data_IF_235873982092
#
_entry.id   IF_235873982092
#
_cell.length_a   1.000
_cell.length_b   1.000
_cell.length_c   1.000
_cell.angle_alpha   90.00
_cell.angle_beta   90.00
_cell.angle_gamma   90.00
#
_symmetry.space_group_name_H-M   'P 1'
#
loop_
_entity.id
_entity.type
_entity.pdbx_description
1 polymer ?
#
# COMPACT_ATOMS: atom_id res chain seq x y z
N UNK A 1 15.72 -5.87 -12.99
CA UNK A 1 15.58 -4.55 -13.82
C UNK A 1 15.64 -3.17 -12.64
N UNK A 2 16.59 -2.27 -13.21
CA UNK A 2 17.26 -1.03 -12.58
C UNK A 2 16.76 -0.31 -13.39
N UNK A 3 16.48 1.07 -13.20
CA UNK A 3 16.43 2.02 -13.69
C UNK A 3 17.89 2.70 -13.79
N UNK A 4 18.93 2.88 -14.43
CA UNK A 4 20.44 3.99 -13.99
C UNK A 4 20.33 5.50 -14.33
N UNK A 5 19.62 5.65 -15.46
CA UNK A 5 19.68 6.85 -15.30
C UNK A 5 18.82 7.75 -16.41
N UNK A 6 17.98 8.87 -16.27
CA UNK A 6 17.19 9.05 -16.94
C UNK A 6 17.61 11.10 -17.98
N UNK A 7 17.52 11.00 -18.81
CA UNK A 7 17.90 12.25 -19.42
C UNK A 7 16.95 12.84 -19.95
N UNK A 8 16.42 14.24 -19.26
CA UNK A 8 15.26 14.61 -19.89
C UNK A 8 16.10 15.90 -20.47
N UNK A 9 15.25 16.21 -22.08
CA UNK A 9 16.15 17.68 -22.81
C UNK A 9 14.93 18.74 -22.29
N UNK A 10 13.28 17.88 -22.95
CA UNK A 10 12.19 19.03 -22.75
C UNK A 10 11.56 17.49 -22.11
N UNK A 11 10.29 17.84 -20.75
CA UNK A 11 9.28 17.51 -20.64
C UNK A 11 8.22 17.98 -19.71
N UNK A 12 7.41 18.31 -19.75
CA UNK A 12 6.39 19.00 -18.94
C UNK A 12 6.82 19.98 -17.92
N UNK A 13 7.74 21.26 -18.59
CA UNK A 13 7.82 22.18 -18.05
C UNK A 13 9.40 21.38 -17.51
N UNK A 14 10.10 20.10 -17.52
CA UNK A 14 11.72 20.00 -17.27
C UNK A 14 12.20 20.51 -18.65
N UNK A 15 13.33 21.01 -18.50
CA UNK A 15 14.49 21.43 -19.30
C UNK A 15 15.72 20.98 -19.03
N UNK A 16 16.45 20.40 -19.80
CA UNK A 16 17.90 19.86 -19.54
C UNK A 16 18.70 19.54 -18.48
N UNK A 17 17.49 18.28 -18.14
CA UNK A 17 17.91 17.99 -16.66
C UNK A 17 18.37 16.34 -16.46
N UNK A 18 19.20 15.80 -15.74
CA UNK A 18 19.45 14.68 -15.59
C UNK A 18 19.36 14.06 -14.46
N UNK A 19 18.61 12.94 -13.99
CA UNK A 19 18.62 12.25 -13.29
C UNK A 19 19.24 10.64 -13.00
N UNK A 20 20.22 10.49 -12.30
CA UNK A 20 20.88 9.39 -11.64
C UNK A 20 20.77 8.81 -10.65
N UNK A 21 20.23 6.96 -10.83
CA UNK A 21 19.99 6.30 -10.01
C UNK A 21 21.56 5.24 -9.78
N UNK A 22 21.69 5.33 -10.42
CA UNK A 22 23.33 4.70 -10.27
C UNK A 22 24.08 5.10 -8.79
N UNK A 23 24.09 3.96 -7.62
CA UNK A 23 24.44 4.27 -6.73
C UNK A 23 25.09 2.65 -6.07
N UNK A 24 26.12 3.32 -5.26
CA UNK A 24 27.17 1.61 -5.47
C UNK A 24 27.17 1.05 -4.26
N UNK A 25 26.84 -0.23 -4.51
CA UNK A 25 27.41 -1.90 -4.58
C UNK A 25 27.07 -2.29 -3.56
N UNK A 26 26.98 -1.67 -2.25
CA UNK A 26 26.64 -2.33 -0.75
C UNK A 26 25.26 -1.83 0.08
N UNK A 27 23.85 -2.50 -0.25
CA UNK A 27 22.82 -1.54 -0.03
C UNK A 27 23.21 -2.82 1.62
N UNK A 28 22.51 -2.23 2.74
CA UNK A 28 22.38 -3.00 3.86
C UNK A 28 21.07 -4.14 3.71
N UNK A 29 20.17 -3.82 3.02
CA UNK A 29 18.66 -4.19 2.54
C UNK A 29 19.35 -5.49 1.87
N UNK A 30 18.47 -6.24 1.35
CA UNK A 30 18.54 -7.61 0.52
C UNK A 30 19.02 -7.54 -0.85
N UNK A 31 19.82 -8.25 -0.92
CA UNK A 31 21.01 -7.70 -2.33
C UNK A 31 20.01 -7.98 -3.56
N UNK A 32 18.71 -8.08 -3.73
CA UNK A 32 17.81 -8.64 -4.94
C UNK A 32 16.86 -7.74 -5.13
N UNK A 33 16.69 -6.66 -4.64
CA UNK A 33 15.91 -5.95 -5.46
C UNK A 33 16.50 -4.20 -5.31
N UNK A 34 16.28 -3.39 -6.26
CA UNK A 34 16.73 -2.00 -5.86
C UNK A 34 15.75 -1.05 -5.82
N UNK A 35 15.76 0.09 -4.70
CA UNK A 35 15.67 0.96 -3.94
C UNK A 35 16.24 2.20 -3.98
N UNK A 36 15.20 3.12 -4.45
CA UNK A 36 15.61 4.44 -4.92
C UNK A 36 14.71 5.13 -4.37
N UNK A 37 14.43 6.24 -3.09
CA UNK A 37 14.22 7.26 -2.66
C UNK A 37 13.87 8.63 -3.38
N UNK A 38 13.09 9.18 -3.53
CA UNK A 38 13.22 10.37 -4.78
C UNK A 38 12.52 11.64 -3.58
N UNK A 39 13.41 12.49 -2.93
CA UNK A 39 13.17 13.08 -1.87
C UNK A 39 13.54 15.00 -2.79
N UNK A 40 12.48 15.60 -1.86
CA UNK A 40 12.82 17.42 -2.28
C UNK A 40 11.44 17.96 -1.63
N UNK A 41 11.98 19.31 -1.72
CA UNK A 41 10.87 20.39 -1.97
C UNK A 41 9.43 20.47 -1.88
N UNK A 42 7.96 20.47 -1.68
CA UNK A 42 6.94 20.45 -2.70
C UNK A 42 7.59 21.55 -4.29
N UNK A 43 6.96 20.45 -4.86
CA UNK A 43 6.77 21.34 -6.59
C UNK A 43 7.97 20.90 -7.42
N UNK A 44 8.84 19.52 -6.68
CA UNK A 44 10.23 19.50 -7.24
C UNK A 44 9.80 18.05 -8.68
N UNK A 45 8.98 18.14 -8.79
CA UNK A 45 8.39 17.63 -9.80
C UNK A 45 8.68 16.10 -10.01
N UNK A 46 8.42 15.27 -8.63
CA UNK A 46 8.95 14.28 -8.41
C UNK A 46 7.45 12.98 -8.80
N UNK A 47 5.99 13.66 -8.47
CA UNK A 47 5.02 13.02 -9.73
C UNK A 47 5.49 13.32 -11.19
N UNK A 48 5.65 14.53 -11.41
CA UNK A 48 6.17 14.26 -13.09
C UNK A 48 6.74 13.26 -13.95
N UNK A 49 8.17 13.03 -13.19
CA UNK A 49 9.34 11.92 -12.74
C UNK A 49 8.41 10.42 -12.85
N UNK A 50 6.94 10.24 -12.31
CA UNK A 50 6.49 9.18 -12.09
C UNK A 50 5.92 9.19 -13.22
N UNK A 51 4.93 10.14 -13.92
CA UNK A 51 4.18 10.23 -15.09
C UNK A 51 4.85 10.13 -16.08
N UNK A 52 6.16 10.46 -16.70
CA UNK A 52 7.54 10.28 -17.39
C UNK A 52 7.95 8.54 -17.68
N UNK A 53 7.94 7.97 -16.01
CA UNK A 53 8.51 6.31 -16.08
C UNK A 53 6.95 5.84 -16.94
N UNK A 54 6.06 6.26 -16.10
CA UNK A 54 4.81 5.37 -16.53
C UNK A 54 5.33 5.35 -17.81
N UNK A 55 4.66 6.94 -18.79
CA UNK A 55 4.63 7.09 -20.05
C UNK A 55 5.55 6.14 -20.88
N UNK A 56 7.05 6.18 -20.03
CA UNK A 56 8.16 5.13 -20.86
C UNK A 56 7.72 3.44 -21.16
N UNK A 57 7.20 3.23 -20.45
CA UNK A 57 6.79 1.65 -19.38
C UNK A 57 5.78 1.18 -20.05
N UNK A 58 4.49 2.27 -20.32
CA UNK A 58 3.02 1.67 -20.13
C UNK A 58 2.61 2.17 -21.54
N UNK A 59 1.80 1.45 -22.18
CA UNK A 59 0.83 1.54 -23.43
C UNK A 59 -0.13 2.88 -23.43
N UNK A 60 -0.24 3.64 -22.33
CA UNK A 60 -0.86 4.68 -22.08
C UNK A 60 -0.14 6.18 -22.24
N UNK A 61 -0.28 6.20 -23.93
CA UNK A 61 -0.04 7.53 -24.23
C UNK A 61 -0.59 8.26 -23.54
N UNK A 62 -0.39 9.83 -22.38
CA UNK A 62 -1.32 10.78 -22.07
C UNK A 62 -1.40 11.44 -23.40
N UNK A 63 -2.85 12.14 -23.53
CA UNK A 63 -2.84 13.22 -24.86
C UNK A 63 -1.47 13.85 -25.57
N UNK A 64 -0.38 13.36 -26.62
CA UNK A 64 0.36 14.11 -26.99
C UNK A 64 -0.05 15.40 -27.67
N UNK A 65 0.78 16.63 -27.53
CA UNK A 65 1.57 17.28 -28.40
C UNK A 65 2.86 17.09 -28.46
N UNK A 66 3.10 15.73 -29.82
CA UNK A 66 5.01 15.38 -30.00
C UNK A 66 5.88 16.44 -30.13
N UNK A 67 5.54 17.64 -29.97
CA UNK A 67 6.65 18.52 -30.16
C UNK A 67 7.16 19.34 -28.89
N UNK A 68 7.05 18.13 -27.73
CA UNK A 68 7.86 18.73 -26.28
C UNK A 68 7.77 17.61 -25.45
N UNK A 69 8.15 16.55 -26.40
CA UNK A 69 8.62 15.78 -25.44
C UNK A 69 10.35 14.81 -26.22
N UNK A 70 11.14 15.16 -25.38
CA UNK A 70 12.66 14.55 -25.20
C UNK A 70 13.22 14.30 -24.28
N UNK A 71 12.86 12.86 -24.44
CA UNK A 71 14.11 11.82 -22.71
C UNK A 71 14.54 10.40 -23.40
N UNK A 72 15.55 10.47 -22.73
CA UNK A 72 16.00 8.52 -22.55
C UNK A 72 15.84 8.49 -21.43
N UNK A 73 16.19 6.74 -20.97
CA UNK A 73 15.71 6.28 -19.88
C UNK A 73 16.79 4.84 -20.43
N UNK A 74 18.03 4.97 -19.31
CA UNK A 74 18.92 3.91 -19.64
C UNK A 74 18.89 3.29 -17.93
N UNK A 75 18.59 1.59 -18.50
CA UNK A 75 18.17 0.73 -17.98
C UNK A 75 18.62 -0.37 -17.87
N UNK A 76 18.79 -1.79 -16.92
CA UNK A 76 19.06 -2.64 -16.98
C UNK A 76 18.33 -3.91 -16.95
N UNK A 77 18.08 -4.72 -17.42
CA UNK A 77 17.24 -5.76 -17.32
C UNK A 77 18.32 -6.88 -18.02
N UNK A 78 17.72 -8.31 -16.40
CA UNK A 78 18.45 -9.68 -16.47
C UNK A 78 20.13 -8.91 -16.67
N UNK A 79 21.03 -8.34 -16.61
CA UNK A 79 22.32 -7.89 -16.60
C UNK A 79 22.66 -7.29 -17.67
N UNK A 80 21.83 -6.81 -18.81
CA UNK A 80 21.28 -6.33 -20.17
C UNK A 80 21.22 -4.85 -19.88
N UNK A 81 21.61 -4.24 -20.81
CA UNK A 81 21.57 -2.46 -20.36
C UNK A 81 21.14 -2.18 -22.31
N UNK A 82 20.37 -1.24 -21.86
CA UNK A 82 19.07 -0.99 -22.45
C UNK A 82 18.74 0.81 -22.72
N UNK A 83 18.52 1.30 -23.30
CA UNK A 83 18.00 2.46 -23.60
C UNK A 83 16.68 2.77 -24.47
N UNK A 84 15.96 3.15 -23.67
CA UNK A 84 14.52 3.68 -24.08
C UNK A 84 14.46 5.13 -25.19
N UNK A 85 14.12 5.39 -25.96
CA UNK A 85 14.22 7.04 -26.77
C UNK A 85 12.88 7.17 -26.67
N UNK A 86 12.17 8.28 -26.37
CA UNK A 86 11.14 8.97 -26.57
C UNK A 86 10.71 8.90 -28.32
N UNK A 87 11.28 9.43 -28.99
CA UNK A 87 11.25 9.57 -30.68
C UNK A 87 11.42 8.22 -31.37
N UNK A 88 11.46 7.01 -30.48
CA UNK A 88 11.09 5.77 -31.35
C UNK A 88 10.65 5.07 -30.54
N UNK A 89 9.30 4.55 -30.53
CA UNK A 89 9.12 3.48 -30.21
C UNK A 89 8.78 1.73 -30.39
N UNK A 90 9.36 1.70 -31.57
CA UNK A 90 9.68 0.69 -32.20
C UNK A 90 10.43 -0.55 -31.18
N UNK A 91 11.53 0.42 -31.25
CA UNK A 91 12.96 -0.40 -30.58
C UNK A 91 12.94 -0.45 -28.99
N UNK A 92 11.93 0.05 -28.20
CA UNK A 92 11.72 0.22 -26.97
C UNK A 92 11.28 -1.11 -26.33
N UNK A 93 12.36 -1.94 -25.40
CA UNK A 93 11.79 -3.08 -24.53
C UNK A 93 10.73 -2.43 -23.30
N UNK A 94 9.52 -3.07 -24.21
CA UNK A 94 8.55 -3.09 -22.49
C UNK A 94 9.12 -3.41 -21.72
N UNK A 95 8.84 -3.05 -20.42
CA UNK A 95 8.80 -3.24 -19.23
C UNK A 95 7.35 -3.37 -18.34
N UNK A 96 6.76 -4.28 -17.41
CA UNK A 96 5.88 -3.87 -16.44
C UNK A 96 6.28 -2.58 -15.26
N UNK A 97 5.62 -2.10 -15.66
CA UNK A 97 5.76 -0.50 -14.90
C UNK A 97 4.44 -0.73 -13.80
N UNK A 98 3.87 -0.28 -12.62
CA UNK A 98 3.42 -0.36 -11.92
C UNK A 98 3.34 1.06 -10.98
N UNK A 99 2.28 2.14 -10.85
CA UNK A 99 2.39 3.34 -9.90
C UNK A 99 1.10 2.87 -8.79
N UNK A 100 2.19 3.34 -7.80
CA UNK A 100 0.63 3.55 -6.63
C UNK A 100 0.73 5.21 -5.84
N UNK A 101 -0.45 5.67 -5.71
CA UNK A 101 -0.61 7.13 -5.26
C UNK A 101 -1.42 6.95 -4.36
N UNK A 102 -1.50 7.75 -3.39
CA UNK A 102 -2.46 7.39 -2.06
C UNK A 102 -3.10 8.72 -1.71
N UNK A 103 -2.45 10.22 -1.93
CA UNK A 103 -2.92 11.03 -1.57
C UNK A 103 -4.49 11.48 -1.92
N UNK A 104 -5.25 10.93 -3.16
CA UNK A 104 -6.42 11.00 -3.89
C UNK A 104 -7.33 9.68 -3.24
N UNK A 105 -6.54 9.01 -3.69
CA UNK A 105 -7.36 7.67 -3.80
C UNK A 105 -8.13 7.19 -2.41
N UNK A 106 -7.17 7.42 -1.61
CA UNK A 106 -7.88 7.42 -0.03
C UNK A 106 -9.19 8.38 0.39
N UNK A 107 -8.86 9.53 -0.13
CA UNK A 107 -10.28 10.27 0.08
C UNK A 107 -11.16 10.25 -1.06
N UNK A 108 -11.20 9.19 -1.45
CA UNK A 108 -12.51 8.77 -2.95
C UNK A 108 -12.85 7.48 -2.21
N UNK A 109 -12.17 6.72 -1.56
CA UNK A 109 -12.89 5.32 -0.58
C UNK A 109 -13.64 5.69 0.07
N UNK A 110 -13.27 6.51 1.39
CA UNK A 110 -14.01 6.92 2.44
C UNK A 110 -14.70 7.85 2.64
N UNK A 111 -15.53 8.21 1.94
CA UNK A 111 -16.82 9.54 2.22
C UNK A 111 -17.48 9.47 1.07
N UNK A 112 -18.62 9.25 1.29
CA UNK A 112 -19.86 9.36 0.85
C UNK A 112 -20.99 8.07 0.79
N UNK A 113 -22.18 7.99 0.91
CA UNK A 113 -23.25 7.33 0.59
C UNK A 113 -23.63 7.01 -0.63
N UNK A 114 -23.36 6.99 -2.02
CA UNK A 114 -22.95 6.89 -3.25
C UNK A 114 -21.80 6.11 -3.74
N UNK A 115 -20.46 6.27 -2.94
CA UNK A 115 -19.18 5.73 -2.90
C UNK A 115 -19.29 4.67 -2.30
N UNK A 116 -20.39 3.66 -1.22
CA UNK A 116 -20.30 2.61 -0.50
C UNK A 116 -20.06 1.44 -1.41
N UNK A 117 -20.99 2.01 -2.63
CA UNK A 117 -20.57 0.37 -3.55
C UNK A 117 -19.29 0.46 -4.37
N UNK A 118 -18.36 1.40 -4.72
CA UNK A 118 -17.26 1.13 -5.00
C UNK A 118 -16.47 0.94 -3.75
N UNK A 119 -16.34 1.49 -2.94
CA UNK A 119 -15.51 1.50 -1.80
C UNK A 119 -15.66 -0.22 -1.48
N UNK A 120 -16.95 -0.70 -1.13
CA UNK A 120 -17.08 -2.06 -1.44
C UNK A 120 -16.58 -3.16 -2.30
N UNK A 121 -16.79 -2.45 -3.80
CA UNK A 121 -16.16 -3.22 -4.78
C UNK A 121 -14.80 -3.31 -4.50
N UNK A 122 -13.93 -2.30 -4.30
CA UNK A 122 -12.74 -2.54 -4.06
C UNK A 122 -12.40 -3.29 -3.00
N UNK A 123 -12.67 -3.30 -1.52
CA UNK A 123 -12.49 -4.25 -0.95
C UNK A 123 -13.34 -5.67 -1.34
N UNK A 124 -13.80 -5.94 -1.79
CA UNK A 124 -14.38 -7.32 -2.35
C UNK A 124 -12.98 -8.16 -3.20
N UNK A 125 -12.26 -6.95 -3.77
CA UNK A 125 -11.85 -7.75 -5.09
C UNK A 125 -10.68 -8.21 -4.52
N UNK A 126 -9.94 -6.87 -3.61
CA UNK A 126 -8.76 -7.45 -2.53
C UNK A 126 -8.91 -8.58 -1.95
N UNK A 127 -9.99 -8.96 -1.45
CA UNK A 127 -10.84 -9.98 -0.25
C UNK A 127 -10.24 -11.13 -1.15
N UNK A 128 -11.18 -11.01 -2.21
CA UNK A 128 -10.72 -12.49 -3.36
C UNK A 128 -9.34 -12.72 -4.09
N UNK A 129 -8.43 -11.70 -4.51
CA UNK A 129 -7.27 -11.27 -4.56
C UNK A 129 -5.76 -12.06 -3.26
N UNK A 130 -7.02 -12.05 -2.07
CA UNK A 130 -6.04 -12.44 -1.07
C UNK A 130 -6.64 -13.72 -0.60
N UNK A 131 -7.68 -14.21 -1.30
CA UNK A 131 -8.17 -15.88 -1.54
C UNK A 131 -7.19 -16.61 -2.46
N UNK A 132 -7.30 -15.93 -3.45
CA UNK A 132 -6.69 -16.24 -4.68
C UNK A 132 -4.96 -17.11 -3.91
N UNK A 133 -4.37 -15.62 -3.49
CA UNK A 133 -3.33 -16.19 -2.55
C UNK A 133 -3.51 -17.65 -1.62
N UNK A 134 -3.84 -17.21 -0.77
CA UNK A 134 -4.16 -18.84 0.09
C UNK A 134 -4.38 -20.07 -0.45
N UNK A 135 -5.06 -20.08 -1.95
CA UNK A 135 -5.25 -20.85 -2.41
C UNK A 135 -3.98 -21.68 -3.30
N UNK A 136 -3.25 -20.10 -3.68
CA UNK A 136 -1.87 -20.65 -4.42
C UNK A 136 -0.71 -20.74 -3.78
N UNK A 137 -0.64 -21.28 -2.63
CA UNK A 137 0.63 -20.98 -1.02
C UNK A 137 1.37 -19.94 -1.21
N UNK A 138 0.81 -18.52 -1.56
CA UNK A 138 1.46 -17.31 -1.50
C UNK A 138 1.50 -16.73 -0.24
N UNK A 139 0.85 -17.27 0.72
CA UNK A 139 -0.03 -16.48 1.65
C UNK A 139 0.97 -15.78 3.01
N UNK A 140 1.91 -16.24 2.34
CA UNK A 140 3.23 -15.94 3.38
C UNK A 140 3.26 -14.42 3.70
N UNK A 141 3.06 -13.72 2.54
CA UNK A 141 3.24 -12.60 2.45
C UNK A 141 1.96 -11.64 3.18
N UNK A 142 0.68 -12.01 3.24
CA UNK A 142 -0.57 -11.46 3.15
C UNK A 142 -0.20 -11.17 4.89
N UNK A 143 -0.02 -12.46 5.14
CA UNK A 143 -0.16 -12.85 7.12
C UNK A 143 0.71 -12.14 7.60
N UNK A 144 2.07 -11.66 7.03
CA UNK A 144 2.86 -10.67 7.57
C UNK A 144 2.12 -9.21 7.91
N UNK A 145 1.57 -9.16 6.69
CA UNK A 145 0.62 -7.81 6.87
C UNK A 145 0.24 -8.16 8.18
N UNK A 146 -0.59 -8.76 7.91
CA UNK A 146 -1.51 -8.65 9.29
C UNK A 146 -0.85 -8.95 10.70
N UNK A 147 0.24 -10.01 10.33
CA UNK A 147 1.02 -9.44 11.75
C UNK A 147 1.65 -8.43 12.31
N UNK A 148 1.65 -7.46 11.33
CA UNK A 148 1.92 -5.83 11.99
C UNK A 148 0.84 -4.90 12.55
N UNK A 149 -0.25 -5.78 12.16
CA UNK A 149 -1.48 -5.18 12.66
C UNK A 149 -1.94 -5.58 14.23
N UNK A 150 -1.12 -7.06 14.58
CA UNK A 150 -1.53 -8.02 15.87
C UNK A 150 -2.24 -9.15 15.25
N UNK A 151 -2.43 -9.50 14.16
CA UNK A 151 -3.58 -10.31 13.58
C UNK A 151 -2.65 -11.27 13.11
N UNK A 152 -3.27 -12.62 14.06
CA UNK A 152 -2.33 -13.55 13.43
C UNK A 152 -2.55 -14.37 12.09
N UNK A 153 -2.54 -15.75 11.76
CA UNK A 153 -3.19 -16.51 10.51
C UNK A 153 -4.03 -16.87 10.74
N UNK A 154 -4.06 -17.28 12.02
CA UNK A 154 -5.75 -18.15 12.97
C UNK A 154 -6.38 -17.56 13.58
N UNK A 155 -6.61 -16.06 13.21
CA UNK A 155 -7.32 -15.06 13.09
C UNK A 155 -7.89 -14.34 12.50
N UNK A 156 -7.87 -15.00 10.98
CA UNK A 156 -7.81 -14.72 9.29
C UNK A 156 -9.00 -15.22 9.27
N UNK A 157 -10.53 -14.57 8.58
CA UNK A 157 -11.49 -15.47 8.16
C UNK A 157 -12.14 -14.97 6.94
N UNK A 158 -12.31 -15.54 6.00
CA UNK A 158 -12.75 -15.37 4.43
C UNK A 158 -15.05 -15.36 4.77
N UNK A 159 -15.39 -13.99 4.71
CA UNK A 159 -16.86 -13.97 4.38
C UNK A 159 -17.22 -14.65 3.00
N UNK A 160 -17.87 -16.08 2.87
CA UNK A 160 -18.23 -16.02 1.79
C UNK A 160 -19.56 -15.07 1.89
N UNK A 161 -19.96 -14.70 0.58
CA UNK A 161 -20.42 -14.18 -0.15
C UNK A 161 -22.25 -15.17 -0.25
N UNK A 162 -23.29 -14.35 0.74
CA UNK A 162 -24.29 -14.87 0.90
C UNK A 162 -25.33 -14.61 -0.72
N UNK A 163 -25.01 -15.35 -1.87
CA UNK A 163 -25.85 -15.34 -3.23
C UNK A 163 -26.56 -16.35 -3.52
N UNK A 164 -27.97 -16.30 -3.01
CA UNK A 164 -28.78 -17.41 -3.20
C UNK A 164 -29.31 -17.44 -5.14
N UNK A 165 -28.78 -16.38 -5.93
CA UNK A 165 -29.49 -16.16 -6.79
C UNK A 165 -28.40 -15.86 -8.17
N UNK A 166 -27.13 -16.07 -8.01
CA UNK A 166 -26.01 -15.53 -9.39
C UNK A 166 -26.83 -15.68 -10.38
N UNK A 167 -26.61 -14.67 -11.30
CA UNK A 167 -27.03 -14.71 -13.02
C UNK A 167 -25.87 -14.62 -13.77
N UNK A 168 -25.73 -15.59 -15.03
CA UNK A 168 -24.76 -15.65 -15.55
C UNK A 168 -24.71 -14.63 -16.62
N UNK A 169 -23.25 -13.98 -16.72
CA UNK A 169 -23.25 -13.24 -17.51
C UNK A 169 -23.63 -13.22 -19.49
N UNK A 170 -24.47 -11.99 -19.49
CA UNK A 170 -23.99 -11.96 -21.30
C UNK A 170 -22.95 -12.30 -22.05
N UNK A 171 -22.81 -13.26 -23.05
CA UNK A 171 -22.02 -13.64 -24.10
C UNK A 171 -20.82 -14.65 -23.12
N UNK A 172 -21.57 -15.23 -22.05
CA UNK A 172 -20.78 -16.44 -21.61
C UNK A 172 -20.77 -17.48 -22.57
N UNK A 173 -19.26 -18.38 -22.59
CA UNK A 173 -19.15 -19.39 -24.01
C UNK A 173 -19.74 -20.52 -22.48
N UNK A 174 -20.98 -21.11 -23.06
CA UNK A 174 -21.52 -22.21 -22.31
C UNK A 174 -20.80 -23.46 -22.50
N UNK A 175 -19.68 -23.57 -23.30
CA UNK A 175 -18.77 -24.82 -23.39
C UNK A 175 -17.73 -24.70 -22.16
N UNK A 176 -17.16 -23.74 -21.76
CA UNK A 176 -16.49 -23.66 -21.09
C UNK A 176 -17.07 -23.63 -19.88
N UNK A 177 -18.38 -22.89 -19.47
CA UNK A 177 -19.19 -23.09 -18.14
C UNK A 177 -19.07 -23.98 -17.44
N UNK A 178 -19.86 -25.28 -18.59
CA UNK A 178 -20.28 -26.36 -18.52
C UNK A 178 -19.11 -27.24 -18.17
N UNK A 179 -17.83 -27.38 -18.35
CA UNK A 179 -16.63 -27.42 -18.18
C UNK A 179 -16.51 -27.62 -16.70
N UNK A 180 -16.27 -25.95 -16.18
CA UNK A 180 -16.29 -25.68 -15.00
C UNK A 180 -17.44 -26.39 -14.20
N UNK A 181 -18.48 -26.68 -14.89
CA UNK A 181 -19.01 -27.19 -13.90
C UNK A 181 -19.30 -28.50 -13.45
N UNK A 182 -18.67 -29.29 -14.67
CA UNK A 182 -18.11 -30.78 -13.93
C UNK A 182 -17.14 -30.98 -13.43
N UNK A 183 -16.49 -29.96 -13.52
CA UNK A 183 -15.03 -30.13 -12.80
C UNK A 183 -15.08 -29.76 -11.45
N UNK A 184 -16.40 -29.03 -10.75
CA UNK A 184 -16.48 -28.80 -9.27
C UNK A 184 -17.62 -30.08 -8.99
N UNK A 185 -18.39 -30.91 -9.78
CA UNK A 185 -19.37 -31.98 -9.44
C UNK A 185 -18.08 -33.47 -9.41
N UNK A 186 -17.54 -33.13 -9.73
CA UNK A 186 -16.25 -34.32 -9.57
C UNK A 186 -15.24 -33.97 -8.29
N UNK A 187 -15.36 -33.05 -7.62
CA UNK A 187 -14.46 -32.77 -6.55
C UNK A 187 -15.58 -32.50 -5.61
N UNK A 188 -16.40 -32.87 -5.73
CA UNK A 188 -17.99 -32.83 -4.53
C UNK A 188 -17.63 -33.81 -3.58
N UNK A 189 -17.91 -34.46 -2.19
CA UNK A 189 -17.64 -35.14 -1.58
C UNK A 189 -18.90 -35.67 -1.48
N UNK A 190 -18.96 -37.11 -0.90
CA UNK A 190 -20.61 -37.82 -0.98
C UNK A 190 -21.66 -36.74 -0.32
N UNK A 191 -21.16 -36.28 0.85
CA UNK A 191 -22.60 -35.41 1.72
C UNK A 191 -22.61 -33.97 0.73
N UNK A 192 -21.92 -33.75 -0.12
CA UNK A 192 -21.87 -32.53 -0.58
C UNK A 192 -22.77 -33.03 -1.83
N UNK A 193 -22.70 -34.01 -2.84
CA UNK A 193 -23.45 -34.66 -3.84
C UNK A 193 -24.55 -34.89 -3.56
N UNK A 194 -25.09 -35.14 -2.24
CA UNK A 194 -26.18 -35.33 -1.97
C UNK A 194 -27.01 -33.93 -1.48
N UNK A 195 -26.43 -33.43 -1.17
CA UNK A 195 -26.98 -31.48 -0.61
C UNK A 195 -27.07 -31.33 -1.98
N UNK A 196 -26.17 -31.30 -3.35
CA UNK A 196 -26.38 -30.94 -4.79
C UNK A 196 -27.67 -31.32 -5.43
N UNK A 197 -27.66 -32.84 -5.62
CA UNK A 197 -28.74 -33.51 -5.97
C UNK A 197 -30.46 -32.91 -5.32
N UNK A 198 -30.28 -32.76 -3.99
CA UNK A 198 -31.73 -32.30 -3.35
C UNK A 198 -32.30 -30.58 -3.66
N UNK A 199 -30.97 -29.94 -4.12
CA UNK A 199 -30.97 -28.28 -4.68
C UNK A 199 -31.60 -28.37 -5.89
N UNK A 200 -30.58 -29.13 -6.74
CA UNK A 200 -31.59 -29.36 -8.16
C UNK A 200 -32.86 -29.57 -8.24
N UNK A 201 -33.25 -30.63 -7.35
CA UNK A 201 -34.76 -31.10 -7.55
C UNK A 201 -35.92 -30.07 -7.15
N UNK A 202 -35.37 -29.56 -6.49
CA UNK A 202 -36.02 -28.24 -5.55
C UNK A 202 -36.22 -27.21 -6.55
N UNK A 203 -35.37 -27.23 -8.04
CA UNK A 203 -35.36 -26.51 -8.37
C UNK A 203 -36.09 -26.99 -10.25
N UNK A 204 -36.19 -27.93 -10.16
CA UNK A 204 -36.53 -28.42 -10.99
C UNK A 204 -38.03 -28.27 -12.09
N UNK A 205 -38.79 -27.55 -11.05
CA UNK A 205 -39.94 -26.64 -11.65
C UNK A 205 -39.82 -25.01 -11.85
N UNK A 206 -38.94 -24.74 -11.79
CA UNK A 206 -38.39 -23.52 -12.41
C UNK A 206 -38.59 -23.54 -13.43
N UNK A 207 -38.60 -22.15 -14.26
CA UNK A 207 -38.60 -21.77 -15.96
C UNK A 207 -36.86 -21.20 -15.97
N UNK A 208 -36.01 -21.55 -15.31
CA UNK A 208 -34.70 -21.55 -15.50
C UNK A 208 -34.12 -22.56 -16.44
N UNK A 209 -32.91 -21.90 -16.89
CA UNK A 209 -32.11 -23.04 -17.93
C UNK A 209 -31.52 -23.96 -16.85
N UNK A 210 -31.07 -24.96 -17.76
CA UNK A 210 -30.02 -26.31 -16.98
C UNK A 210 -29.01 -25.76 -16.07
N UNK A 211 -28.07 -25.13 -16.81
CA UNK A 211 -26.78 -24.35 -16.33
C UNK A 211 -26.93 -23.27 -15.34
N UNK A 212 -28.44 -22.40 -15.40
CA UNK A 212 -28.43 -21.88 -14.33
C UNK A 212 -28.94 -22.24 -12.97
N UNK A 213 -29.42 -23.72 -12.69
CA UNK A 213 -29.95 -24.45 -12.07
C UNK A 213 -29.05 -24.99 -11.23
N UNK A 214 -27.83 -25.39 -12.28
CA UNK A 214 -26.60 -26.46 -11.60
C UNK A 214 -25.85 -25.26 -10.96
N UNK A 215 -25.32 -23.90 -11.36
CA UNK A 215 -25.06 -22.66 -10.52
C UNK A 215 -25.50 -22.54 -9.12
N UNK A 216 -26.52 -22.35 -9.24
CA UNK A 216 -27.35 -22.07 -7.97
C UNK A 216 -27.00 -23.38 -7.01
N UNK A 217 -27.41 -24.61 -7.47
CA UNK A 217 -27.81 -25.75 -6.63
C UNK A 217 -25.67 -25.77 -6.26
N UNK A 218 -24.92 -25.39 -6.92
CA UNK A 218 -23.49 -25.14 -6.58
C UNK A 218 -23.14 -24.97 -5.56
N UNK A 219 -23.64 -23.38 -5.82
CA UNK A 219 -23.44 -22.31 -4.56
C UNK A 219 -24.38 -22.57 -3.64
N UNK A 220 -25.32 -23.34 -3.14
CA UNK A 220 -26.27 -23.37 -2.42
C UNK A 220 -25.56 -24.37 -1.24
N UNK A 221 -24.56 -25.49 -2.32
CA UNK A 221 -24.37 -26.59 -1.62
C UNK A 221 -22.71 -26.29 -0.72
N UNK A 222 -21.65 -25.18 -2.01
CA UNK A 222 -21.13 -24.40 -1.00
C UNK A 222 -21.11 -23.84 0.04
N UNK A 223 -22.29 -23.50 -0.27
CA UNK A 223 -22.78 -22.19 1.44
C UNK A 223 -22.87 -22.94 2.47
N UNK A 224 -23.74 -24.02 1.70
CA UNK A 224 -24.22 -25.00 3.38
C UNK A 224 -23.55 -25.93 4.00
N UNK A 225 -22.60 -26.47 3.08
CA UNK A 225 -21.36 -27.48 3.78
C UNK A 225 -20.26 -26.35 4.59
N UNK A 226 -20.46 -25.15 4.06
CA UNK A 226 -19.30 -24.34 4.49
C UNK A 226 -19.72 -23.64 5.48
N UNK A 227 -21.02 -23.27 5.86
CA UNK A 227 -21.66 -22.74 7.18
C UNK A 227 -21.90 -24.13 7.90
N UNK A 228 -22.07 -25.25 8.08
CA UNK A 228 -21.97 -26.51 8.83
C UNK A 228 -20.44 -26.62 9.33
N UNK A 229 -19.46 -26.37 8.84
CA UNK A 229 -17.78 -26.59 9.06
C UNK A 229 -17.14 -25.31 9.81
N UNK A 230 -18.12 -23.92 9.92
CA UNK A 230 -17.80 -22.90 10.56
C UNK A 230 -18.26 -22.08 11.30
N UNK A 231 -17.39 -20.91 12.38
CA UNK A 231 -17.91 -20.00 12.76
C UNK A 231 -19.56 -19.44 12.31
N UNK A 232 -20.64 -19.77 12.99
CA UNK A 232 -21.71 -19.24 12.99
C UNK A 232 -21.46 -17.90 13.75
N UNK A 233 -21.52 -16.13 13.67
CA UNK A 233 -21.26 -15.59 14.60
C UNK A 233 -22.84 -14.37 14.45
N UNK A 234 -23.05 -14.46 15.59
CA UNK A 234 -24.24 -13.57 15.68
C UNK A 234 -23.62 -12.04 16.34
N UNK A 235 -23.45 -11.44 15.91
CA UNK A 235 -22.77 -9.65 16.06
C UNK A 235 -24.29 -9.19 16.77
N UNK A 236 -24.21 -8.26 17.74
CA UNK A 236 -24.92 -7.69 18.67
C UNK A 236 -25.20 -6.30 18.08
N UNK A 237 -24.78 -5.54 17.43
CA UNK A 237 -24.70 -4.43 16.62
C UNK A 237 -26.03 -3.94 16.24
N UNK A 238 -26.74 -4.49 15.89
CA UNK A 238 -28.04 -4.01 15.42
C UNK A 238 -28.96 -5.36 15.66
N UNK A 239 -30.76 -4.79 16.32
CA UNK A 239 -31.82 -6.00 16.84
C UNK A 239 -31.95 -7.06 15.66
N UNK A 240 -31.31 -7.34 14.62
CA UNK A 240 -31.51 -8.32 13.65
C UNK A 240 -30.26 -9.73 13.53
N UNK A 241 -30.47 -10.83 14.39
CA UNK A 241 -29.28 -11.97 14.28
C UNK A 241 -29.28 -12.54 12.86
N UNK A 242 -27.99 -11.27 12.35
CA UNK A 242 -27.42 -11.89 10.75
C UNK A 242 -26.50 -12.82 10.96
N UNK A 243 -26.72 -13.98 10.55
CA UNK A 243 -25.57 -14.84 10.68
C UNK A 243 -24.20 -15.00 9.30
N UNK A 244 -23.36 -14.90 9.84
CA UNK A 244 -21.90 -14.62 8.66
C UNK A 244 -21.53 -16.44 8.29
N UNK A 245 -21.16 -16.74 7.48
CA UNK A 245 -20.21 -18.16 6.83
C UNK A 245 -18.95 -17.53 6.57
N UNK A 246 -17.86 -17.52 7.83
CA UNK A 246 -16.79 -17.10 8.18
C UNK A 246 -15.85 -18.31 7.79
N UNK A 247 -14.97 -18.69 6.48
CA UNK A 247 -13.88 -19.90 6.22
C UNK A 247 -12.35 -19.32 6.75
N UNK A 248 -12.20 -19.92 7.90
CA UNK A 248 -10.95 -20.15 8.11
C UNK A 248 -9.43 -20.05 7.64
N UNK A 249 -8.56 -19.77 7.76
CA UNK A 249 -7.37 -20.00 6.67
C UNK A 249 -7.09 -21.23 6.57
N UNK A 250 -7.66 -21.86 7.88
CA UNK A 250 -7.12 -23.51 7.65
C UNK A 250 -8.00 -24.20 6.78
N UNK A 251 -9.48 -23.91 6.81
CA UNK A 251 -10.73 -24.37 5.94
C UNK A 251 -10.32 -24.60 4.23
N UNK A 252 -9.67 -23.28 4.53
CA UNK A 252 -9.40 -22.56 2.90
C UNK A 252 -8.44 -23.20 2.41
N UNK A 253 -7.01 -23.65 2.97
CA UNK A 253 -6.09 -24.52 2.87
C UNK A 253 -6.65 -26.22 2.38
N UNK A 254 -7.53 -26.60 3.51
CA UNK A 254 -7.44 -28.18 3.27
C UNK A 254 -8.64 -28.31 2.37
N UNK A 255 -9.80 -27.16 2.26
CA UNK A 255 -10.80 -27.36 0.39
C UNK A 255 -10.15 -26.05 -0.60
N UNK A 256 -8.81 -26.16 -0.82
CA UNK A 256 -7.98 -25.20 -1.72
C UNK A 256 -8.73 -25.61 -3.16
N UNK A 257 -8.70 -27.38 -3.80
CA UNK A 257 -9.21 -27.58 -5.05
C UNK A 257 -10.65 -27.09 -5.36
N UNK A 258 -11.26 -27.59 -4.37
CA UNK A 258 -12.66 -27.29 -4.87
C UNK A 258 -13.09 -25.37 -4.56
N UNK A 259 -12.62 -24.97 -3.49
CA UNK A 259 -12.65 -22.93 -3.61
C UNK A 259 -11.86 -22.58 -4.77
N UNK A 260 -11.46 -23.42 -5.45
CA UNK A 260 -10.15 -22.66 -6.42
C UNK A 260 -11.07 -22.66 -7.72
N UNK A 261 -12.14 -24.10 -7.93
CA UNK A 261 -12.83 -24.16 -9.31
C UNK A 261 -13.97 -23.41 -8.62
N UNK A 262 -14.64 -23.05 -7.28
CA UNK A 262 -15.63 -22.21 -7.01
C UNK A 262 -15.34 -20.71 -7.64
N UNK A 263 -13.64 -20.44 -7.10
CA UNK A 263 -13.32 -18.97 -7.87
C UNK A 263 -13.37 -18.97 -9.44
N UNK A 264 -13.10 -20.10 -10.01
CA UNK A 264 -13.44 -19.74 -11.34
C UNK A 264 -14.63 -20.02 -12.26
N UNK A 265 -15.87 -20.83 -11.49
CA UNK A 265 -17.04 -20.38 -11.51
C UNK A 265 -17.48 -19.00 -11.49
N UNK A 266 -16.80 -18.25 -10.64
CA UNK A 266 -17.55 -17.23 -9.66
C UNK A 266 -17.18 -16.12 -11.14
N UNK A 267 -16.36 -15.95 -11.88
CA UNK A 267 -16.30 -15.35 -13.10
C UNK A 267 -17.26 -15.08 -14.27
N UNK A 268 -17.48 -16.11 -14.37
CA UNK A 268 -18.68 -16.46 -15.65
C UNK A 268 -19.76 -16.15 -14.91
N UNK A 269 -20.37 -15.61 -13.61
CA UNK A 269 -21.17 -15.35 -13.22
C UNK A 269 -21.60 -13.56 -12.34
N UNK A 270 -22.79 -12.88 -12.10
CA UNK A 270 -22.47 -11.11 -12.26
C UNK A 270 -21.67 -10.93 -11.14
N UNK A 271 -21.29 -11.74 -10.21
CA UNK A 271 -20.60 -10.94 -8.86
C UNK A 271 -19.17 -11.24 -8.71
N UNK A 272 -18.62 -11.73 -10.07
CA UNK A 272 -17.52 -12.14 -10.10
C UNK A 272 -16.47 -12.83 -9.05
N UNK A 273 -17.20 -12.68 -8.10
CA UNK A 273 -16.51 -12.61 -6.27
C UNK A 273 -16.93 -14.06 -5.71
N UNK A 274 -16.15 -14.90 -5.17
CA UNK A 274 -16.83 -15.83 -3.97
C UNK A 274 -16.73 -15.23 -2.41
N UNK A 275 -15.70 -14.82 -2.45
CA UNK A 275 -15.69 -13.30 -0.95
C UNK A 275 -16.74 -12.38 -1.09
N UNK A 276 -17.28 -11.96 0.32
CA UNK A 276 -17.76 -10.88 0.50
C UNK A 276 -16.51 -9.57 0.81
N UNK A 277 -16.03 -10.32 2.01
CA UNK A 277 -14.53 -9.70 2.72
C UNK A 277 -14.20 -10.23 3.34
N UNK A 278 -12.98 -10.26 4.18
CA UNK A 278 -12.14 -10.46 5.15
C UNK A 278 -12.58 -9.91 6.71
N UNK A 279 -12.41 -10.91 7.34
CA UNK A 279 -12.77 -10.75 8.85
C UNK A 279 -11.17 -11.27 9.52
N UNK A 280 -11.46 -10.27 10.62
CA UNK A 280 -10.32 -10.53 11.77
C UNK A 280 -10.34 -10.72 12.99
N UNK A 281 -9.72 -11.60 13.70
CA UNK A 281 -9.97 -11.08 15.64
C UNK A 281 -9.09 -10.85 16.09
N UNK A 282 -9.00 -9.42 16.25
CA UNK A 282 -8.32 -8.54 17.49
C UNK A 282 -9.09 -8.24 18.58
N UNK A 283 -8.17 -8.09 19.81
CA UNK A 283 -8.76 -8.17 21.37
C UNK A 283 -9.57 -8.94 21.20
N UNK A 284 -9.84 -9.90 21.09
CA UNK A 284 -10.87 -10.78 21.38
C UNK A 284 -12.56 -10.10 20.59
N UNK A 285 -12.37 -9.17 19.54
CA UNK A 285 -13.54 -9.06 19.06
C UNK A 285 -13.29 -9.12 17.89
N UNK A 286 -14.51 -10.41 16.42
CA UNK A 286 -13.79 -10.67 15.44
C UNK A 286 -15.24 -9.18 14.63
N UNK A 287 -14.40 -8.75 13.78
CA UNK A 287 -15.03 -8.01 13.11
C UNK A 287 -14.37 -8.16 11.58
N UNK A 288 -14.88 -7.49 10.62
CA UNK A 288 -14.64 -7.12 9.01
C UNK A 288 -13.88 -5.93 9.32
N UNK A 289 -12.18 -6.32 7.74
CA UNK A 289 -11.65 -5.00 8.04
C UNK A 289 -11.84 -3.72 7.72
N UNK A 290 -13.13 -3.83 6.88
CA UNK A 290 -13.96 -2.61 6.79
C UNK A 290 -14.30 -1.59 7.89
N UNK A 291 -14.88 -2.41 9.64
CA UNK A 291 -14.91 -1.96 10.55
C UNK A 291 -13.01 -1.49 11.25
N UNK A 292 -12.11 -1.57 10.89
CA UNK A 292 -10.84 -1.47 11.11
C UNK A 292 -10.41 -0.04 11.47
N UNK A 293 -9.48 0.57 11.99
CA UNK A 293 -8.97 1.83 12.40
C UNK A 293 -8.79 2.45 10.25
N UNK A 294 -9.21 3.44 10.29
CA UNK A 294 -8.99 4.28 8.73
C UNK A 294 -7.55 3.78 8.15
N UNK A 295 -6.53 3.90 9.40
CA UNK A 295 -4.84 3.49 8.96
C UNK A 295 -4.94 2.25 8.78
N UNK A 296 -5.42 1.00 9.42
CA UNK A 296 -4.63 0.08 8.89
C UNK A 296 -5.69 -0.60 8.28
N UNK A 297 -7.09 -0.11 7.81
CA UNK A 297 -7.58 -1.04 6.62
C UNK A 297 -6.67 -0.03 5.20
N UNK A 298 -5.90 1.30 5.45
CA UNK A 298 -6.05 1.66 4.81
C UNK A 298 -4.39 0.82 4.00
N UNK A 299 -3.41 0.44 5.59
CA UNK A 299 -2.58 0.22 5.34
C UNK A 299 -2.56 -1.44 4.45
N UNK A 300 -3.71 -2.07 5.01
CA UNK A 300 -3.99 -3.45 4.28
C UNK A 300 -3.90 -3.35 2.99
N UNK A 301 -5.09 -2.60 2.32
CA UNK A 301 -5.08 -2.53 1.03
C UNK A 301 -3.62 -2.10 0.25
N UNK A 302 -3.24 -1.18 0.72
CA UNK A 302 -1.83 -1.00 -0.04
C UNK A 302 -0.88 -1.98 -0.39
N UNK A 303 -0.81 -2.59 1.09
CA UNK A 303 -0.01 -3.90 0.52
C UNK A 303 -0.44 -5.22 0.30
N UNK A 304 -1.43 -5.18 0.08
CA UNK A 304 -1.91 -6.13 -0.84
C UNK A 304 -2.20 -6.36 -2.34
N UNK A 305 -2.25 -4.91 -2.24
CA UNK A 305 -2.32 -4.14 -3.31
C UNK A 305 -1.38 -4.17 -4.56
N UNK A 306 0.20 -4.13 -3.29
CA UNK A 306 1.35 -4.11 -3.79
C UNK A 306 1.77 -5.88 -4.12
N UNK A 307 1.33 -6.41 -3.14
CA UNK A 307 1.88 -8.06 -2.97
C UNK A 307 1.13 -8.89 -4.39
N UNK A 308 -0.53 -8.56 -4.70
CA UNK A 308 -1.06 -8.91 -6.12
C UNK A 308 -0.41 -8.13 -7.48
N UNK A 309 0.04 -6.96 -7.74
CA UNK A 309 0.62 -6.18 -8.98
C UNK A 309 1.97 -6.63 -9.03
N UNK A 310 3.60 -6.67 -7.66
CA UNK A 310 4.14 -6.70 -8.35
C UNK A 310 5.07 -8.21 -8.54
N UNK A 311 5.53 -8.22 -9.43
CA UNK A 311 6.45 -8.94 -10.38
C UNK A 311 7.56 -8.99 -10.89
N UNK A 312 8.13 -10.39 -11.01
CA UNK A 312 9.71 -9.58 -11.40
C UNK A 312 9.85 -8.83 -12.63
N UNK A 313 10.69 -8.54 -12.60
CA UNK A 313 11.67 -7.83 -13.35
C UNK A 313 10.50 -6.39 -13.93
N UNK A 314 9.75 -5.59 -13.08
CA UNK A 314 8.80 -4.91 -13.19
C UNK A 314 9.68 -3.26 -12.28
N UNK A 315 8.93 -2.46 -12.71
CA UNK A 315 8.91 -1.06 -11.74
C UNK A 315 7.92 -0.87 -10.95
N UNK A 316 8.60 -0.48 -9.76
CA UNK A 316 7.10 -0.13 -9.07
C UNK A 316 7.42 1.46 -8.38
N UNK A 317 6.51 2.05 -8.64
CA UNK A 317 6.45 3.35 -7.94
C UNK A 317 5.56 3.67 -7.05
N UNK A 318 5.52 4.54 -6.18
CA UNK A 318 5.02 4.40 -4.62
C UNK A 318 5.10 5.96 -3.65
N UNK A 319 4.12 6.65 -4.48
CA UNK A 319 3.67 8.04 -4.34
C UNK A 319 3.51 8.42 -2.60
N UNK A 320 4.13 9.31 -2.04
CA UNK A 320 4.03 9.71 -0.92
C UNK A 320 3.16 8.64 -0.09
N UNK A 321 3.71 7.17 0.04
CA UNK A 321 3.68 6.48 0.95
C UNK A 321 3.41 6.17 2.58
N UNK A 322 3.68 7.44 3.23
CA UNK A 322 3.72 7.97 4.61
C UNK A 322 2.24 8.64 4.63
N UNK A 323 1.06 9.33 3.54
CA UNK A 323 0.24 9.79 3.94
C UNK A 323 -0.78 8.68 4.87
N UNK A 324 -1.97 8.96 5.39
CA UNK A 324 -2.64 8.76 6.50
C UNK A 324 -2.08 7.31 7.34
N UNK A 325 -0.63 7.03 7.14
CA UNK A 325 -0.21 5.46 7.93
C UNK A 325 0.13 5.98 9.17
N UNK A 326 -0.05 5.30 10.39
CA UNK A 326 0.83 6.07 11.55
C UNK A 326 1.80 5.55 11.34
N UNK A 327 2.77 6.67 12.38
CA UNK A 327 4.24 6.84 12.57
C UNK A 327 5.09 5.46 12.09
N UNK A 328 4.21 4.73 13.15
CA UNK A 328 4.95 3.38 13.49
C UNK A 328 5.56 2.76 11.89
N UNK A 329 4.14 2.56 11.72
CA UNK A 329 4.62 1.74 10.11
C UNK A 329 4.82 2.64 8.83
N UNK A 330 5.13 3.96 9.19
CA UNK A 330 6.31 4.44 8.24
C UNK A 330 7.41 4.33 8.44
N UNK A 331 7.31 4.47 9.52
CA UNK A 331 8.88 3.43 10.19
C UNK A 331 9.71 1.67 10.11
N UNK A 332 8.65 1.25 9.59
CA UNK A 332 8.43 -0.20 9.54
C UNK A 332 8.47 -0.63 7.95
N UNK A 333 7.75 0.41 6.91
CA UNK A 333 7.18 0.56 5.39
C UNK A 333 8.81 -0.31 5.13
N UNK A 334 9.70 0.35 4.69
CA UNK A 334 10.81 -0.27 4.01
C UNK A 334 11.20 -1.45 4.51
N UNK A 335 11.15 -1.38 5.48
CA UNK A 335 12.09 -3.29 6.44
C UNK A 335 10.73 -4.08 5.68
N UNK A 336 9.19 -3.55 5.47
CA UNK A 336 8.27 -4.51 4.94
C UNK A 336 8.26 -4.52 3.64
N UNK A 337 8.71 -4.07 2.99
CA UNK A 337 8.66 -3.85 1.58
C UNK A 337 9.68 -5.24 1.31
N UNK A 338 11.11 -4.61 1.96
CA UNK A 338 12.13 -5.78 2.22
C UNK A 338 12.07 -7.54 2.27
N UNK A 339 10.77 -7.50 3.61
CA UNK A 339 10.26 -8.93 4.03
C UNK A 339 9.37 -9.13 2.85
N UNK A 340 8.18 -8.61 2.56
CA UNK A 340 7.34 -8.78 1.58
C UNK A 340 7.69 -8.92 0.05
N UNK A 341 9.07 -8.19 -0.69
CA UNK A 341 9.64 -8.39 -1.66
C UNK A 341 11.15 -9.08 -2.06
N UNK A 342 11.86 -9.75 -0.86
CA UNK A 342 12.84 -10.30 -0.93
C UNK A 342 13.21 -11.28 -2.02
N UNK A 343 14.10 -10.85 -2.99
CA UNK A 343 14.49 -11.81 -3.54
C UNK A 343 13.86 -11.63 -5.48
N UNK A 344 12.68 -10.40 -5.37
CA UNK A 344 12.41 -10.18 -6.46
C UNK A 344 13.34 -8.98 -7.25
N UNK A 345 13.28 -9.37 -8.74
CA UNK A 345 14.62 -8.57 -9.73
C UNK A 345 13.82 -6.83 -10.22
N UNK A 346 12.90 -6.51 -9.12
CA UNK A 346 11.97 -5.18 -9.76
C UNK A 346 13.07 -3.93 -9.08
N UNK A 347 12.39 -2.44 -9.28
CA UNK A 347 13.02 -1.28 -9.11
C UNK A 347 11.89 -0.59 -8.32
N UNK A 348 12.05 -0.28 -7.04
CA UNK A 348 11.35 0.39 -5.88
C UNK A 348 11.58 1.85 -6.35
N UNK A 349 10.62 2.99 -6.90
CA UNK A 349 10.94 4.30 -6.78
C UNK A 349 10.02 4.41 -5.91
N UNK A 350 10.69 5.22 -4.48
CA UNK A 350 9.42 5.63 -3.86
C UNK A 350 9.59 7.32 -3.72
N UNK A 351 8.55 7.81 -3.75
CA UNK A 351 8.43 9.97 -3.87
C UNK A 351 7.68 9.48 -2.30
N UNK A 352 8.85 10.70 -1.51
CA UNK A 352 8.62 10.60 -0.34
C UNK A 352 8.52 12.05 0.16
N UNK A 353 7.73 12.82 1.42
CA UNK A 353 8.28 14.04 2.35
C UNK A 353 8.44 13.52 3.78
N UNK A 354 8.67 12.15 3.91
CA UNK A 354 8.60 11.53 5.59
C UNK A 354 10.15 11.78 5.97
N UNK A 355 10.32 12.01 6.76
CA UNK A 355 11.64 12.12 7.51
C UNK A 355 11.73 10.66 8.23
N UNK A 356 10.59 10.20 8.58
CA UNK A 356 10.61 8.86 9.04
C UNK A 356 11.19 7.88 7.87
N UNK A 357 11.06 8.10 6.73
CA UNK A 357 10.96 7.00 5.77
C UNK A 357 12.37 6.78 5.46
N UNK A 358 12.96 8.31 5.17
CA UNK A 358 14.94 8.71 4.92
C UNK A 358 15.40 8.15 6.07
N UNK A 359 14.81 7.79 7.28
CA UNK A 359 15.59 7.54 8.70
C UNK A 359 15.84 5.90 8.32
N UNK A 360 15.20 5.29 7.82
CA UNK A 360 15.05 4.11 7.61
C UNK A 360 15.80 3.45 5.84
N UNK A 361 16.44 4.38 5.11
CA UNK A 361 17.26 4.25 3.75
C UNK A 361 18.86 4.42 4.13
N UNK A 362 19.46 3.89 3.38
CA UNK A 362 21.40 3.99 3.10
C UNK A 362 21.27 5.76 2.71
N UNK A 363 21.88 6.43 2.30
CA UNK A 363 22.25 7.31 2.03
C UNK A 363 22.56 7.38 0.14
N UNK A 364 23.08 6.44 -0.26
CA UNK A 364 22.81 6.12 -1.28
C UNK A 364 22.31 5.78 -1.48
N UNK A 365 21.02 5.07 -1.40
CA UNK A 365 19.80 5.10 -1.99
C UNK A 365 18.93 6.46 -2.16
N UNK A 366 19.12 7.15 -1.45
CA UNK A 366 18.75 8.35 -1.86
C UNK A 366 18.75 9.43 -2.51
N UNK A 367 17.60 10.18 -3.80
CA UNK A 367 17.91 10.88 -4.50
C UNK A 367 17.25 12.26 -4.78
N UNK A 368 17.45 13.07 -4.35
CA UNK A 368 17.90 14.65 -3.64
C UNK A 368 17.17 15.20 -4.50
N UNK A 369 16.32 15.85 -5.54
CA UNK A 369 15.39 16.72 -6.04
C UNK A 369 15.55 18.59 -5.44
N UNK A 370 15.66 19.44 -6.01
CA UNK A 370 15.65 20.86 -5.60
C UNK A 370 15.77 21.70 -7.02
N UNK A 371 14.78 22.60 -6.58
CA UNK A 371 14.68 23.56 -7.42
C UNK A 371 15.19 24.57 -7.36
N UNK A 372 16.38 25.06 -8.20
CA UNK A 372 17.14 26.56 -7.91
C UNK A 372 16.46 27.45 -8.07
N UNK A 373 16.60 29.05 -7.96
CA UNK A 373 16.21 30.14 -8.07
C UNK A 373 15.71 30.79 -8.70
N UNK A 374 16.55 30.07 -10.01
CA UNK A 374 16.04 30.37 -11.57
C UNK A 374 15.38 29.44 -12.31
N UNK A 375 14.58 28.66 -11.35
CA UNK A 375 13.52 27.79 -11.72
C UNK A 375 14.06 26.23 -12.21
N UNK A 376 15.21 26.15 -12.44
CA UNK A 376 15.98 24.95 -12.85
C UNK A 376 16.42 23.94 -12.04
N UNK A 377 15.61 22.71 -12.33
CA UNK A 377 15.20 21.36 -11.73
C UNK A 377 17.30 20.78 -11.01
N UNK A 378 17.81 20.38 -10.46
CA UNK A 378 18.43 19.57 -9.97
C UNK A 378 18.57 18.29 -9.61
N UNK A 379 19.21 17.58 -9.38
CA UNK A 379 19.74 16.32 -8.59
C UNK A 379 20.62 16.55 -7.77
N UNK A 380 20.31 16.94 -6.23
CA UNK A 380 21.26 16.77 -5.31
C UNK A 380 21.94 15.95 -4.64
N UNK A 381 22.96 15.74 -4.63
CA UNK A 381 23.85 14.83 -3.19
C UNK A 381 23.10 15.30 -2.30
N UNK A 382 22.74 13.88 -1.48
CA UNK A 382 22.97 14.10 -0.10
C UNK A 382 23.94 13.71 1.14
N UNK A 383 24.77 14.48 1.17
CA UNK A 383 25.98 14.65 2.04
C UNK A 383 25.72 14.22 3.25
N UNK A 384 24.56 13.49 3.62
CA UNK A 384 24.18 13.63 5.19
C UNK A 384 24.03 11.67 5.54
N UNK A 385 24.38 11.11 6.63
CA UNK A 385 24.45 9.86 6.97
C UNK A 385 22.78 9.99 7.55
N UNK A 386 21.60 9.61 6.69
CA UNK A 386 20.18 9.10 7.46
C UNK A 386 19.67 8.06 7.84
N UNK A 387 20.58 6.79 7.80
CA UNK A 387 20.03 5.40 7.88
C UNK A 387 19.96 5.62 9.83
N UNK A 388 18.80 5.61 10.32
CA UNK A 388 19.11 5.72 11.67
C UNK A 388 19.24 7.07 12.48
N UNK A 389 18.85 7.85 11.48
CA UNK A 389 19.77 9.66 11.88
C UNK A 389 18.21 10.04 12.99
N UNK A 390 18.50 10.64 13.89
CA UNK A 390 17.32 11.73 14.50
C UNK A 390 16.16 12.06 13.41
N UNK A 391 14.68 12.59 13.65
CA UNK A 391 14.14 13.21 12.71
C UNK A 391 14.61 14.41 12.36
N UNK A 392 14.83 14.78 13.43
CA UNK A 392 14.92 16.93 13.48
C UNK A 392 16.21 16.74 12.46
N UNK A 393 17.17 16.08 12.47
CA UNK A 393 18.34 16.30 11.75
C UNK A 393 18.55 15.94 10.15
N UNK A 394 17.27 15.14 9.80
CA UNK A 394 16.94 14.62 8.73
C UNK A 394 15.92 16.28 8.05
N UNK A 395 15.02 16.51 9.11
CA UNK A 395 14.50 17.40 8.62
C UNK A 395 15.30 18.49 8.39
N UNK A 396 16.64 19.06 9.32
CA UNK A 396 17.66 20.35 8.55
C UNK A 396 18.25 19.91 7.21
N UNK A 397 18.69 18.57 7.71
CA UNK A 397 20.42 18.25 6.62
C UNK A 397 19.37 17.95 5.44
N UNK A 398 18.05 17.03 4.99
CA UNK A 398 17.92 16.49 4.25
C UNK A 398 16.80 17.74 3.47
N UNK A 399 15.64 17.61 4.13
CA UNK A 399 14.54 18.33 3.92
C UNK A 399 14.95 20.40 4.07
N UNK A 400 15.89 20.76 4.52
CA UNK A 400 16.31 21.94 4.58
C UNK A 400 14.76 22.89 5.55
N UNK A 401 14.42 21.62 6.52
CA UNK A 401 13.22 22.23 7.00
C UNK A 401 13.83 22.70 9.04
N UNK A 402 13.55 23.72 9.35
CA UNK A 402 14.15 23.73 10.76
C UNK A 402 12.71 22.67 12.07
N UNK A 403 12.85 22.23 12.49
CA UNK A 403 11.51 21.90 13.29
C UNK A 403 10.64 22.72 14.05
N UNK A 404 11.50 24.07 14.86
CA UNK A 404 11.26 24.94 15.53
C UNK A 404 10.69 26.16 14.92
N UNK A 405 11.28 26.23 13.63
CA UNK A 405 10.97 27.60 12.51
C UNK A 405 9.38 28.70 13.30
N UNK A 406 8.69 28.00 13.62
CA UNK A 406 7.21 28.70 14.13
C UNK A 406 7.59 29.78 14.83
N UNK A 407 6.91 30.99 14.37
CA UNK A 407 7.16 31.94 14.95
C UNK A 407 6.79 32.06 16.11
N UNK A 408 5.53 31.46 16.76
CA UNK A 408 5.53 30.93 18.02
C UNK A 408 6.61 30.47 18.78
N UNK A 409 7.19 29.89 18.33
CA UNK A 409 7.97 28.99 19.40
C UNK A 409 9.43 29.85 19.32
N UNK A 410 9.60 30.43 18.44
CA UNK A 410 10.67 31.21 17.91
C UNK A 410 10.57 32.79 19.17
N UNK A 411 9.50 33.11 18.95
CA UNK A 411 9.08 34.01 19.97
C UNK A 411 9.31 33.78 21.45
N UNK A 412 8.47 32.70 21.98
CA UNK A 412 8.87 31.82 22.92
C UNK A 412 9.91 32.19 23.44
N UNK A 413 10.99 31.50 22.86
CA UNK A 413 12.42 31.22 23.20
C UNK A 413 12.90 32.28 23.51
N UNK A 414 13.08 33.05 22.41
CA UNK A 414 13.69 35.14 22.85
C UNK A 414 13.31 35.68 23.18
N UNK A 415 11.71 35.67 23.89
CA UNK A 415 11.11 36.28 25.08
C UNK A 415 12.21 35.30 26.55
N UNK A 416 11.88 34.26 26.46
CA UNK A 416 12.35 33.27 27.53
C UNK A 416 13.53 33.77 28.00
N UNK A 417 14.76 33.73 26.73
CA UNK A 417 16.23 34.16 27.11
C UNK A 417 15.70 35.80 27.75
N UNK A 418 15.23 36.72 27.11
CA UNK A 418 15.52 38.35 27.69
C UNK A 418 14.85 38.11 28.84
N UNK A 419 13.78 37.45 29.62
CA UNK A 419 13.64 37.54 30.84
C UNK A 419 14.67 36.47 31.43
N UNK A 420 15.61 35.79 31.67
CA UNK A 420 16.31 35.08 32.20
C UNK A 420 17.65 36.06 32.21
N UNK A 421 17.98 37.20 31.76
CA UNK A 421 18.77 38.40 31.08
C UNK A 421 18.33 39.25 32.34
N UNK A 422 17.18 39.33 32.79
CA UNK A 422 16.84 40.58 33.36
C UNK A 422 16.45 40.13 34.55
N UNK A 423 17.14 40.36 35.57
CA UNK A 423 17.00 40.31 37.40
C UNK A 423 15.48 40.29 37.80
N UNK A 424 14.79 41.74 37.60
CA UNK A 424 13.08 41.77 37.80
C UNK A 424 12.27 40.62 36.80
N UNK A 425 12.55 39.98 35.86
CA UNK A 425 12.00 38.96 35.63
C UNK A 425 12.21 37.12 35.42
N UNK A 426 13.78 37.00 36.03
CA UNK A 426 14.26 35.70 36.37
C UNK A 426 13.57 35.03 36.44
N UNK A 427 12.99 35.12 37.75
CA UNK A 427 11.92 34.02 38.11
C UNK A 427 11.17 33.61 36.99
N UNK A 428 10.35 34.48 35.93
CA UNK A 428 9.22 34.04 35.19
C UNK A 428 10.01 33.50 33.51
N UNK A 429 11.63 34.15 33.66
CA UNK A 429 11.94 33.17 32.48
C UNK A 429 12.36 32.05 33.11
N UNK A 430 12.68 31.82 34.32
CA UNK A 430 12.83 30.04 34.87
C UNK A 430 11.73 29.45 34.58
N UNK A 431 10.50 30.38 35.09
CA UNK A 431 8.78 29.28 34.99
C UNK A 431 8.27 28.77 33.53
N UNK A 432 9.11 29.98 32.54
CA UNK A 432 8.91 29.66 31.15
C UNK A 432 9.93 28.90 30.48
N UNK A 433 11.25 28.40 30.98
CA UNK A 433 12.28 27.63 30.81
C UNK A 433 11.04 26.31 31.05
N UNK A 434 10.98 26.31 32.16
CA UNK A 434 10.50 24.85 32.56
C UNK A 434 8.90 24.30 31.97
N UNK A 435 8.12 25.37 31.28
CA UNK A 435 7.35 24.85 30.16
C UNK A 435 7.75 24.35 28.83
N UNK A 436 9.06 24.64 28.64
CA UNK A 436 9.52 24.11 27.22
C UNK A 436 9.86 22.33 27.54
N UNK A 437 9.07 21.97 26.12
CA UNK A 437 9.74 20.40 26.05
C UNK A 437 11.10 20.62 25.39
N UNK A 438 11.62 18.82 26.03
CA UNK A 438 13.08 18.70 25.84
C UNK A 438 13.40 19.16 24.25
N UNK A 439 14.38 19.81 24.52
CA UNK A 439 14.84 20.10 22.65
C UNK A 439 16.44 20.66 22.80
N UNK A 440 16.79 20.85 22.01
CA UNK A 440 18.28 21.53 21.00
C UNK A 440 18.01 22.74 22.00
N UNK A 441 17.20 23.21 21.49
CA UNK A 441 17.38 25.13 22.37
C UNK A 441 16.84 24.89 23.37
N UNK A 442 15.89 24.47 24.30
CA UNK A 442 15.90 24.36 25.87
C UNK A 442 17.52 23.81 26.39
N UNK A 443 18.32 22.67 25.64
CA UNK A 443 19.57 22.64 26.68
C UNK A 443 20.57 23.65 26.09
N UNK A 444 20.47 24.26 24.80
CA UNK A 444 21.07 25.82 24.81
C UNK A 444 21.27 26.53 25.81
N UNK A 445 19.86 27.36 26.43
CA UNK A 445 19.25 27.95 27.30
C UNK A 445 19.39 27.21 28.94
N UNK A 446 19.87 25.92 28.71
CA UNK A 446 20.45 25.69 30.13
C UNK A 446 21.43 25.83 29.78
N UNK A 447 22.52 25.70 28.96
CA UNK A 447 23.80 25.84 29.13
C UNK A 447 24.11 27.36 29.04
N UNK A 448 24.00 28.41 28.65
CA UNK A 448 23.38 29.38 28.71
C UNK A 448 23.36 30.01 30.29
N UNK A 449 22.14 29.68 30.87
CA UNK A 449 21.84 30.32 32.07
C UNK A 449 21.83 29.42 33.25
N UNK A 450 22.90 28.22 33.30
CA UNK A 450 22.69 26.93 33.88
C UNK A 450 22.30 27.58 35.37
N UNK A 451 23.34 28.69 35.82
CA UNK A 451 24.00 28.94 37.00
C UNK A 451 21.88 29.60 37.96
N UNK A 452 21.58 30.30 36.81
CA UNK A 452 20.42 31.12 37.14
C UNK A 452 18.79 30.13 37.06
N UNK A 453 19.35 29.29 36.39
CA UNK A 453 17.79 28.26 36.53
C UNK A 453 18.27 27.09 37.59
N UNK A 454 19.63 26.87 37.87
CA UNK A 454 19.48 25.99 39.30
C UNK A 454 19.44 26.54 40.44
N UNK A 455 19.69 27.99 40.48
CA UNK A 455 19.54 28.35 42.06
C UNK A 455 17.63 28.58 41.95
N UNK A 456 17.09 28.98 40.94
CA UNK A 456 15.52 29.35 41.07
C UNK A 456 14.93 27.83 41.55
N UNK A 457 15.41 26.68 40.71
CA UNK A 457 14.62 25.72 40.73
C UNK A 457 14.92 24.69 42.65
N UNK A 458 15.84 25.35 43.31
CA UNK A 458 16.07 24.74 44.39
C UNK A 458 14.97 25.25 45.56
N UNK A 459 14.38 26.37 44.95
CA UNK A 459 13.29 26.73 45.94
C UNK A 459 11.85 26.40 45.53
#
# INVERSE_FOLDING_TARGET
MKIEKIVVKKYKGIENFELDFSTNTESILSKNYNLSLLIGENGTFKTTFFQLILEAFTDKSFEKNMNDVDYTIDYSLNGKNYTYYSSNNNQNIKVKCYSFSYGLIDKLKLNTSVRTNYSNKYIRDVSNEMLEQFLTRNDVQTIRVFEKLGVKKNQLFFELRQTPYPKIKDGTNDEKLNDVLESIKNELSREMQHYYFKNLDRRSRSKESNVLKDVKALYSTLYFFCKKSELNINTPKIGYKKKYCLLSTQFVKENSTLLEKFTRLSKFISYDTIVKEIWCEKNKYLLPITDMSSGELSFILRMEELIHKVEDHSIILIDEPEIHLHPRWISEYISLLDELFKGKKCHFIIATHSPLLVANVEPENLIGLKQTRDGNLQQKQIDFKSFGADVDRILNEVFYAEPNESRIVQQYIKETRKKLYKENSRKEGVERYHRMGDSGEKFQLFNEFYKIIKEYSKK
#
